data_IF_055009007662
#
_entry.id   IF_055009007662
#
_cell.length_a   1.000
_cell.length_b   1.000
_cell.length_c   1.000
_cell.angle_alpha   90.00
_cell.angle_beta   90.00
_cell.angle_gamma   90.00
#
_symmetry.space_group_name_H-M   'P 1'
#
loop_
_entity.id
_entity.type
_entity.pdbx_description
1 polymer ?
#
# COMPACT_ATOMS: atom_id res chain seq x y z
N UNK A 1 -23.36 7.75 41.02
CA UNK A 1 -24.60 7.51 40.63
C UNK A 1 -24.61 5.63 39.86
N UNK A 2 -25.58 5.15 39.73
CA UNK A 2 -26.10 3.92 39.14
C UNK A 2 -25.20 3.73 37.88
N UNK A 3 -24.73 3.28 37.45
CA UNK A 3 -23.56 2.88 36.10
C UNK A 3 -24.96 2.41 35.20
N UNK A 4 -25.20 2.49 34.40
CA UNK A 4 -26.96 2.27 33.10
C UNK A 4 -25.52 1.69 31.78
N UNK A 5 -26.45 0.41 32.09
CA UNK A 5 -26.11 -0.05 30.32
C UNK A 5 -26.84 0.48 29.51
N UNK A 6 -26.84 1.35 28.46
CA UNK A 6 -27.39 1.63 27.21
C UNK A 6 -26.57 1.14 25.56
N UNK A 7 -28.05 0.48 25.01
CA UNK A 7 -27.74 0.27 23.92
C UNK A 7 -27.03 1.45 23.07
N UNK A 8 -26.40 0.70 21.68
CA UNK A 8 -25.92 1.85 21.08
C UNK A 8 -26.00 1.15 19.76
N UNK A 9 -26.77 2.39 18.60
CA UNK A 9 -27.34 1.78 16.97
C UNK A 9 -26.10 2.08 16.51
N UNK A 10 -25.78 1.18 15.80
CA UNK A 10 -24.95 1.38 14.60
C UNK A 10 -25.28 1.50 13.14
N UNK A 11 -24.85 1.82 12.00
CA UNK A 11 -25.23 1.94 10.65
C UNK A 11 -25.36 0.77 10.33
N UNK A 12 -24.46 0.04 10.84
CA UNK A 12 -24.92 -1.73 10.46
C UNK A 12 -24.32 -2.71 11.52
N UNK A 13 -25.37 -3.78 11.86
CA UNK A 13 -25.29 -4.49 12.95
C UNK A 13 -25.58 -5.51 12.71
N UNK A 14 -24.84 -7.12 12.69
CA UNK A 14 -25.39 -8.53 12.56
C UNK A 14 -24.81 -9.33 13.76
N UNK A 15 -25.23 -10.30 13.57
CA UNK A 15 -24.38 -11.66 14.44
C UNK A 15 -22.39 -11.82 14.15
N UNK A 16 -21.58 -11.16 14.98
CA UNK A 16 -20.51 -11.05 14.83
C UNK A 16 -19.87 -9.90 13.90
N UNK A 17 -20.45 -9.48 12.92
CA UNK A 17 -19.97 -8.34 11.95
C UNK A 17 -20.71 -7.18 12.27
N UNK A 18 -20.69 -5.52 11.74
CA UNK A 18 -20.78 -4.48 11.81
C UNK A 18 -19.95 -3.65 11.82
N UNK A 19 -20.53 -2.14 12.19
CA UNK A 19 -19.92 -0.79 12.73
C UNK A 19 -19.65 -0.96 14.23
N UNK A 20 -18.40 -0.88 14.27
CA UNK A 20 -18.06 -0.54 15.68
C UNK A 20 -17.27 0.75 15.89
N UNK A 21 -17.99 1.01 16.52
CA UNK A 21 -17.85 2.98 16.49
C UNK A 21 -18.48 3.27 17.91
N UNK A 22 -17.90 3.25 19.07
CA UNK A 22 -18.18 3.77 20.46
C UNK A 22 -17.67 5.49 20.56
N UNK A 23 -18.70 5.81 21.82
CA UNK A 23 -18.49 7.10 21.55
C UNK A 23 -17.30 7.52 22.56
N UNK A 24 -16.77 8.18 22.84
CA UNK A 24 -15.13 8.69 23.66
C UNK A 24 -16.15 9.34 25.04
N UNK A 25 -15.55 9.02 26.44
CA UNK A 25 -15.80 9.13 27.48
C UNK A 25 -15.76 10.90 27.31
N UNK A 26 -16.79 11.88 27.61
CA UNK A 26 -16.93 13.10 27.27
C UNK A 26 -17.78 13.66 25.98
N UNK A 27 -18.14 12.90 25.17
CA UNK A 27 -18.66 13.07 24.02
C UNK A 27 -20.28 13.37 24.52
N UNK A 28 -20.87 14.13 23.42
CA UNK A 28 -21.95 14.48 23.49
C UNK A 28 -23.15 13.74 22.79
N UNK A 29 -24.12 13.13 23.19
CA UNK A 29 -24.11 11.93 22.43
C UNK A 29 -25.91 12.19 22.65
N UNK A 30 -26.99 11.84 21.03
CA UNK A 30 -28.32 11.86 21.48
C UNK A 30 -28.64 9.96 21.45
N UNK A 31 -29.72 10.78 22.55
CA UNK A 31 -30.19 9.14 23.32
C UNK A 31 -31.73 9.07 22.51
N UNK A 32 -32.09 8.38 22.49
CA UNK A 32 -33.97 7.96 21.81
C UNK A 32 -34.40 7.14 22.89
N UNK A 33 -35.16 6.91 23.19
CA UNK A 33 -36.16 5.90 24.18
C UNK A 33 -36.89 4.95 23.59
N UNK A 34 -36.83 3.65 23.54
CA UNK A 34 -38.13 2.80 23.08
C UNK A 34 -39.63 2.88 23.79
N UNK A 35 -40.24 2.71 22.63
CA UNK A 35 -41.50 2.68 23.30
C UNK A 35 -42.22 4.06 23.89
N UNK A 36 -41.17 4.83 23.76
CA UNK A 36 -41.47 6.32 24.44
C UNK A 36 -40.88 6.15 25.94
N UNK A 37 -40.62 5.33 26.62
CA UNK A 37 -40.00 5.00 27.71
C UNK A 37 -38.67 5.30 28.34
N UNK A 38 -38.40 6.09 28.99
CA UNK A 38 -37.01 6.73 29.65
C UNK A 38 -35.97 5.57 30.19
N UNK A 39 -37.02 4.36 30.44
CA UNK A 39 -36.33 2.95 31.30
C UNK A 39 -35.83 2.52 30.22
N UNK A 40 -35.92 2.31 28.82
CA UNK A 40 -35.04 2.12 27.55
C UNK A 40 -34.10 2.76 26.59
N UNK A 41 -33.08 3.07 27.06
CA UNK A 41 -32.35 4.33 26.00
C UNK A 41 -31.74 3.56 25.43
N UNK A 42 -31.64 4.23 24.14
CA UNK A 42 -31.03 4.19 23.22
C UNK A 42 -29.60 5.28 22.54
N UNK A 43 -28.49 4.95 22.44
CA UNK A 43 -27.75 6.14 22.07
C UNK A 43 -27.70 6.07 20.51
N UNK A 44 -28.21 6.64 19.89
CA UNK A 44 -28.49 6.59 18.57
C UNK A 44 -27.45 7.48 17.89
N UNK A 45 -26.24 8.19 18.04
CA UNK A 45 -24.73 8.43 17.50
C UNK A 45 -24.34 9.92 18.30
N UNK A 46 -23.67 10.70 17.90
CA UNK A 46 -22.84 11.80 18.62
C UNK A 46 -22.47 12.80 18.01
N UNK A 47 -22.24 13.90 18.63
CA UNK A 47 -22.56 15.43 18.11
C UNK A 47 -21.35 16.03 18.18
N UNK A 48 -21.10 16.58 17.43
CA UNK A 48 -19.80 18.11 17.47
C UNK A 48 -20.58 19.01 18.14
N UNK A 49 -20.01 19.58 19.03
CA UNK A 49 -20.15 21.08 19.40
C UNK A 49 -18.67 21.71 19.55
N UNK A 50 -18.86 22.75 20.51
CA UNK A 50 -17.79 23.95 20.52
C UNK A 50 -16.72 23.08 21.22
N UNK A 51 -16.70 22.01 22.46
CA UNK A 51 -15.62 21.40 23.05
C UNK A 51 -15.35 20.96 21.89
N UNK A 52 -15.85 19.68 21.18
CA UNK A 52 -15.59 18.62 20.76
C UNK A 52 -15.90 18.89 19.26
N UNK A 53 -15.27 19.66 18.30
CA UNK A 53 -15.26 20.28 16.97
C UNK A 53 -15.32 19.09 16.10
N UNK A 54 -15.89 19.30 15.05
CA UNK A 54 -15.55 18.42 13.54
C UNK A 54 -14.33 18.43 12.85
N UNK A 55 -13.66 17.51 12.43
CA UNK A 55 -12.34 17.34 11.62
C UNK A 55 -12.46 18.35 10.55
N UNK A 56 -13.02 18.65 9.86
CA UNK A 56 -13.55 19.46 8.56
C UNK A 56 -14.17 20.67 9.04
N UNK A 57 -14.11 21.77 8.47
CA UNK A 57 -14.84 22.72 8.47
C UNK A 57 -15.77 22.54 7.25
N UNK A 58 -17.45 22.35 7.11
CA UNK A 58 -18.23 22.53 6.55
C UNK A 58 -18.32 23.90 5.53
N UNK A 59 -18.09 23.35 3.67
CA UNK A 59 -18.32 24.30 3.04
C UNK A 59 -19.83 24.23 2.30
N UNK A 60 -19.92 25.05 1.26
CA UNK A 60 -20.70 25.01 0.52
C UNK A 60 -20.71 23.85 -0.17
N UNK A 61 -19.74 23.32 -0.44
CA UNK A 61 -19.71 22.09 -1.74
C UNK A 61 -19.84 21.02 -1.31
N UNK A 62 -19.36 21.19 0.07
CA UNK A 62 -19.31 19.45 0.60
C UNK A 62 -18.13 18.33 0.05
N UNK A 63 -17.01 18.69 -0.36
CA UNK A 63 -16.50 18.19 -1.13
C UNK A 63 -15.86 16.61 -0.48
N UNK A 64 -15.83 17.04 0.75
CA UNK A 64 -15.01 15.89 1.51
C UNK A 64 -15.72 15.40 2.73
N UNK A 65 -15.89 13.79 2.46
CA UNK A 65 -16.09 12.94 3.05
C UNK A 65 -15.15 12.13 3.96
N UNK A 66 -14.92 12.12 5.32
CA UNK A 66 -13.83 11.14 5.98
C UNK A 66 -14.36 10.65 7.29
N UNK A 67 -13.81 9.61 7.92
CA UNK A 67 -13.76 9.05 8.84
C UNK A 67 -12.42 9.30 9.57
N UNK A 68 -12.30 10.17 10.71
CA UNK A 68 -10.80 10.36 11.46
C UNK A 68 -10.97 9.85 12.46
N UNK A 69 -9.93 9.05 13.10
CA UNK A 69 -9.73 8.62 14.44
C UNK A 69 -9.24 9.53 15.77
N UNK A 70 -9.60 9.08 16.39
CA UNK A 70 -8.62 9.74 18.05
C UNK A 70 -7.51 9.83 17.47
N UNK A 71 -6.94 8.71 17.15
CA UNK A 71 -5.37 8.78 16.40
C UNK A 71 -5.08 9.44 15.71
N UNK A 72 -5.86 10.32 14.93
CA UNK A 72 -5.97 10.69 13.62
C UNK A 72 -5.45 9.40 12.43
N UNK A 73 -5.93 8.41 12.39
CA UNK A 73 -6.00 7.43 11.85
C UNK A 73 -7.13 7.85 10.62
N UNK A 74 -6.75 7.95 9.35
CA UNK A 74 -7.69 8.67 8.42
C UNK A 74 -7.95 7.93 7.20
N UNK A 75 -9.48 7.94 6.76
CA UNK A 75 -9.97 7.69 5.33
C UNK A 75 -10.70 8.73 5.04
N UNK A 76 -10.69 9.27 3.74
CA UNK A 76 -11.38 10.93 3.52
C UNK A 76 -11.38 10.38 2.03
N UNK A 77 -12.38 10.87 1.75
CA UNK A 77 -12.79 11.06 0.43
C UNK A 77 -12.97 12.19 -0.05
N UNK A 78 -12.68 12.88 -1.59
CA UNK A 78 -12.77 14.23 -1.80
C UNK A 78 -13.44 14.13 -3.28
N UNK A 79 -14.72 14.59 -3.28
CA UNK A 79 -15.51 13.92 -4.41
C UNK A 79 -15.33 15.27 -5.33
N UNK A 80 -14.89 16.48 -5.35
CA UNK A 80 -14.29 17.17 -6.43
C UNK A 80 -12.99 16.94 -7.34
N UNK A 81 -12.15 16.27 -6.86
CA UNK A 81 -10.58 15.92 -6.84
C UNK A 81 -10.99 14.26 -7.57
N UNK A 82 -12.01 13.66 -6.96
CA UNK A 82 -12.18 12.15 -7.05
C UNK A 82 -11.33 11.49 -6.97
N UNK A 83 -10.58 11.32 -5.38
CA UNK A 83 -9.65 11.29 -4.65
C UNK A 83 -9.73 10.50 -3.29
N UNK A 84 -8.94 8.90 -2.87
CA UNK A 84 -9.83 8.50 -1.97
C UNK A 84 -8.03 8.59 -1.35
N UNK A 85 -8.04 8.66 0.07
CA UNK A 85 -7.04 9.09 0.88
C UNK A 85 -6.45 7.86 2.07
N UNK A 86 -6.31 7.57 2.82
CA UNK A 86 -5.79 6.89 4.02
C UNK A 86 -4.10 7.16 4.24
N UNK A 87 -4.58 7.65 5.51
CA UNK A 87 -3.49 8.17 6.12
C UNK A 87 -3.47 7.62 7.55
N UNK A 88 -2.05 7.22 8.33
CA UNK A 88 -1.44 7.31 9.74
C UNK A 88 -1.09 8.35 9.82
N UNK A 89 -0.91 8.70 11.08
CA UNK A 89 -0.13 9.34 12.33
C UNK A 89 1.62 9.63 11.51
N UNK A 90 2.10 8.37 11.33
CA UNK A 90 3.21 8.47 11.00
C UNK A 90 3.61 8.59 9.51
N UNK A 91 2.68 9.07 8.48
CA UNK A 91 2.50 9.32 7.28
C UNK A 91 2.65 8.13 6.60
N UNK A 92 1.94 6.52 6.49
CA UNK A 92 1.89 6.08 5.56
C UNK A 92 0.54 6.25 4.86
N UNK A 93 0.77 6.18 3.62
CA UNK A 93 -0.22 6.55 2.83
C UNK A 93 -0.77 5.20 1.32
N UNK A 94 -1.86 5.15 1.41
CA UNK A 94 -2.51 4.98 0.03
C UNK A 94 -3.20 5.98 -0.83
N UNK A 95 -2.98 6.25 -1.74
CA UNK A 95 -3.88 7.47 -2.76
C UNK A 95 -3.90 6.89 -3.55
N UNK A 96 -5.34 7.10 -4.05
CA UNK A 96 -5.98 6.47 -5.56
C UNK A 96 -6.29 7.67 -5.68
N UNK A 97 -6.21 8.27 -7.13
CA UNK A 97 -6.36 9.77 -7.78
C UNK A 97 -6.91 9.75 -9.04
N UNK A 98 -8.01 9.63 -9.76
CA UNK A 98 -8.44 9.97 -10.91
C UNK A 98 -7.97 11.35 -11.43
N UNK A 99 -7.69 12.13 -10.70
CA UNK A 99 -7.09 13.63 -11.04
C UNK A 99 -5.73 13.06 -11.38
N UNK A 100 -4.95 13.21 -10.87
CA UNK A 100 -3.88 12.06 -10.68
C UNK A 100 -3.88 11.20 -12.25
N UNK A 101 -4.14 10.36 -11.67
CA UNK A 101 -4.33 9.46 -12.87
C UNK A 101 -3.34 8.61 -12.53
N UNK A 102 -3.54 7.98 -10.62
CA UNK A 102 -2.36 7.37 -9.95
C UNK A 102 -2.94 6.31 -9.14
N UNK A 103 -2.20 5.43 -8.55
CA UNK A 103 -2.71 4.93 -7.27
C UNK A 103 -1.06 5.01 -6.56
N UNK A 104 -0.91 4.84 -5.33
CA UNK A 104 0.69 5.38 -4.88
C UNK A 104 0.48 5.15 -3.26
N UNK A 105 1.04 3.92 -2.88
CA UNK A 105 1.45 3.99 -1.55
C UNK A 105 2.31 4.01 -1.23
N UNK A 106 2.75 4.58 -0.09
CA UNK A 106 4.22 5.31 0.79
C UNK A 106 4.23 5.28 2.27
N UNK A 107 5.13 4.92 2.49
CA UNK A 107 5.16 4.28 3.73
C UNK A 107 6.44 5.69 4.77
N UNK A 108 6.01 5.62 5.89
CA UNK A 108 6.82 6.94 6.38
C UNK A 108 8.62 6.81 6.28
N UNK A 109 9.27 6.04 5.59
CA UNK A 109 9.96 5.41 5.50
C UNK A 109 10.62 6.21 3.81
N UNK A 110 9.59 6.42 3.07
CA UNK A 110 10.17 6.75 1.64
C UNK A 110 9.96 5.51 0.89
N UNK A 111 9.67 4.29 1.12
CA UNK A 111 8.99 3.17 0.44
C UNK A 111 8.16 3.36 -0.10
N UNK A 112 7.85 3.55 -1.51
CA UNK A 112 7.10 3.00 -2.35
C UNK A 112 6.85 2.42 -3.33
N UNK A 113 5.14 2.25 -3.60
CA UNK A 113 4.92 1.68 -4.76
C UNK A 113 4.05 2.42 -5.77
N UNK A 114 4.05 2.99 -7.17
CA UNK A 114 3.09 3.96 -7.89
C UNK A 114 2.70 3.06 -8.90
N UNK A 115 1.76 3.31 -9.28
CA UNK A 115 0.78 2.73 -10.87
C UNK A 115 0.24 4.05 -11.35
N UNK A 116 0.86 4.75 -12.51
CA UNK A 116 0.72 5.71 -12.94
C UNK A 116 0.44 5.37 -14.71
N UNK A 117 0.55 6.05 -15.87
CA UNK A 117 0.68 6.63 -17.02
C UNK A 117 1.56 5.34 -17.77
N UNK A 118 2.46 6.22 -17.03
CA UNK A 118 3.98 5.46 -17.53
C UNK A 118 4.57 4.20 -16.79
N UNK A 119 3.71 3.38 -16.29
CA UNK A 119 3.60 2.42 -15.37
C UNK A 119 4.61 2.28 -14.59
N UNK A 120 4.29 0.85 -13.92
CA UNK A 120 4.69 0.74 -12.28
C UNK A 120 5.91 1.00 -11.78
N UNK A 121 6.42 1.87 -10.88
CA UNK A 121 7.35 2.06 -9.84
C UNK A 121 7.25 1.45 -8.78
N UNK A 122 8.52 0.60 -8.17
CA UNK A 122 8.75 0.15 -6.94
C UNK A 122 9.83 1.13 -6.36
N UNK A 123 9.77 1.85 -5.45
CA UNK A 123 11.30 2.61 -4.96
C UNK A 123 11.48 2.49 -3.30
N UNK A 124 12.61 2.06 -3.32
CA UNK A 124 13.17 2.07 -1.55
C UNK A 124 14.76 2.71 -1.22
N UNK A 125 14.54 3.46 -0.68
CA UNK A 125 15.96 4.43 -0.05
C UNK A 125 16.93 3.07 0.76
N UNK A 126 16.63 1.85 0.99
CA UNK A 126 17.13 0.66 1.54
C UNK A 126 16.69 -0.48 0.02
N UNK A 127 16.70 -1.78 0.90
CA UNK A 127 16.62 -3.18 0.29
C UNK A 127 15.04 -2.64 -0.44
N UNK A 128 15.17 -3.84 -1.84
CA UNK A 128 14.17 -4.65 -1.84
C UNK A 128 14.07 -5.76 -2.05
N UNK A 129 13.93 -7.33 -1.07
CA UNK A 129 13.70 -8.28 -0.75
C UNK A 129 12.61 -8.84 -1.89
N UNK A 130 12.79 -9.76 -2.44
CA UNK A 130 11.27 -10.25 -3.50
C UNK A 130 11.90 -12.04 -3.21
N UNK A 131 11.38 -12.66 -2.51
CA UNK A 131 11.30 -14.17 -2.24
C UNK A 131 9.96 -14.84 -2.61
N UNK A 132 10.40 -15.93 -3.11
CA UNK A 132 8.86 -16.88 -3.29
C UNK A 132 9.31 -18.41 -3.04
N UNK A 133 8.41 -19.07 -2.36
CA UNK A 133 8.99 -20.73 -2.26
C UNK A 133 8.57 -21.34 -3.61
N UNK A 134 7.83 -20.36 -4.69
CA UNK A 134 7.67 -21.36 -5.94
C UNK A 134 8.89 -20.54 -6.71
N UNK A 135 8.03 -20.30 -8.11
CA UNK A 135 8.83 -19.60 -9.09
C UNK A 135 8.67 -17.72 -8.88
N UNK A 136 9.90 -17.20 -9.47
CA UNK A 136 9.73 -15.79 -9.70
C UNK A 136 10.25 -15.62 -11.83
N UNK A 137 9.14 -15.58 -12.19
CA UNK A 137 9.20 -15.17 -13.43
C UNK A 137 9.28 -13.69 -14.26
N UNK A 138 10.05 -13.26 -14.69
CA UNK A 138 10.53 -11.78 -15.41
C UNK A 138 10.62 -11.96 -17.06
N UNK A 139 9.30 -11.59 -17.66
CA UNK A 139 9.19 -11.68 -19.03
C UNK A 139 8.46 -10.12 -19.86
N UNK A 140 8.88 -9.60 -20.22
CA UNK A 140 8.83 -8.18 -21.31
C UNK A 140 8.94 -8.58 -22.82
N UNK A 141 8.43 -8.12 -23.34
CA UNK A 141 8.12 -7.58 -25.12
C UNK A 141 9.56 -7.01 -25.74
N UNK A 142 9.95 -6.09 -24.82
CA UNK A 142 10.92 -4.87 -24.89
C UNK A 142 12.06 -5.54 -23.91
N UNK A 143 12.83 -4.75 -23.87
CA UNK A 143 14.04 -5.00 -22.60
C UNK A 143 14.16 -5.25 -21.40
N UNK A 144 15.00 -6.19 -20.90
CA UNK A 144 15.12 -6.65 -19.19
C UNK A 144 16.46 -6.34 -19.01
N UNK A 145 16.45 -5.00 -18.22
CA UNK A 145 17.84 -4.22 -17.64
C UNK A 145 18.08 -4.62 -16.21
N UNK A 146 19.17 -5.25 -16.16
CA UNK A 146 19.57 -5.69 -14.62
C UNK A 146 20.99 -5.02 -14.61
N UNK A 147 21.10 -3.86 -13.78
CA UNK A 147 22.38 -3.28 -13.08
C UNK A 147 22.60 -3.34 -11.70
N UNK A 148 23.65 -3.25 -11.85
CA UNK A 148 24.50 -2.86 -9.93
C UNK A 148 25.64 -2.13 -10.32
N UNK A 149 25.71 -0.96 -9.45
CA UNK A 149 26.98 -0.55 -9.27
C UNK A 149 28.50 -1.40 -8.58
N UNK A 150 28.22 -2.28 -7.74
CA UNK A 150 28.57 -3.43 -7.03
C UNK A 150 28.16 -4.67 -7.46
N UNK A 151 28.40 -5.53 -7.07
CA UNK A 151 28.55 -7.35 -7.30
C UNK A 151 26.89 -7.70 -7.79
N UNK A 152 26.71 -8.28 -8.83
CA UNK A 152 25.37 -8.87 -9.56
C UNK A 152 25.96 -10.45 -9.66
N UNK A 153 25.50 -11.01 -8.66
CA UNK A 153 25.35 -12.81 -8.36
C UNK A 153 24.27 -12.93 -9.06
N UNK A 154 24.53 -14.27 -9.83
CA UNK A 154 23.62 -15.20 -10.49
C UNK A 154 23.86 -16.57 -9.68
N UNK A 155 23.10 -17.08 -8.96
CA UNK A 155 23.93 -18.67 -8.49
C UNK A 155 22.38 -19.66 -8.45
N UNK A 156 22.23 -20.79 -9.09
CA UNK A 156 21.20 -21.84 -8.96
C UNK A 156 22.03 -23.15 -10.11
N UNK A 157 21.52 -23.97 -9.41
CA UNK A 157 21.99 -25.30 -9.47
C UNK A 157 21.86 -25.37 -11.34
N UNK A 158 21.11 -24.87 -12.26
CA UNK A 158 21.56 -24.41 -13.70
C UNK A 158 21.40 -22.93 -13.78
N UNK A 159 22.50 -22.24 -14.58
CA UNK A 159 22.34 -20.74 -15.33
C UNK A 159 22.57 -21.04 -16.66
N UNK A 160 21.17 -20.64 -17.53
CA UNK A 160 21.39 -20.91 -18.68
C UNK A 160 20.73 -19.80 -19.23
N UNK A 161 22.05 -19.12 -20.19
CA UNK A 161 22.13 -17.68 -20.91
C UNK A 161 21.88 -17.77 -22.64
N UNK A 162 21.04 -17.70 -23.01
CA UNK A 162 20.51 -17.96 -24.69
C UNK A 162 20.28 -16.47 -25.26
N UNK A 163 21.15 -16.47 -26.50
CA UNK A 163 20.83 -15.07 -27.36
C UNK A 163 20.22 -15.89 -28.71
N UNK A 164 19.16 -15.18 -29.11
CA UNK A 164 19.34 -15.19 -30.55
C UNK A 164 19.86 -15.23 -32.03
N UNK A 165 20.66 -13.92 -31.12
CA UNK A 165 21.30 -12.98 -32.53
C UNK A 165 23.28 -12.66 -31.82
N UNK A 166 23.37 -12.54 -30.64
CA UNK A 166 25.01 -12.02 -29.82
C UNK A 166 24.96 -12.09 -28.06
N UNK A 167 25.65 -13.17 -28.11
CA UNK A 167 26.04 -12.72 -26.44
C UNK A 167 27.25 -12.27 -26.29
N UNK A 168 27.51 -10.95 -25.18
CA UNK A 168 28.57 -10.76 -24.89
C UNK A 168 28.82 -10.89 -23.43
N UNK A 169 29.91 -11.34 -23.23
CA UNK A 169 30.37 -11.59 -21.66
C UNK A 169 31.82 -10.83 -21.44
N UNK A 170 31.81 -9.93 -20.78
CA UNK A 170 33.16 -8.94 -20.65
C UNK A 170 33.48 -8.33 -19.69
N UNK A 171 34.79 -8.96 -19.01
CA UNK A 171 35.51 -7.98 -17.60
C UNK A 171 36.52 -7.24 -17.98
N UNK A 172 36.78 -5.94 -17.28
CA UNK A 172 37.85 -4.86 -17.64
C UNK A 172 39.07 -5.87 -17.14
N UNK A 173 38.89 -6.17 -16.28
CA UNK A 173 40.28 -6.71 -15.40
C UNK A 173 40.76 -8.32 -15.52
N UNK A 174 39.41 -9.18 -15.43
CA UNK A 174 39.35 -10.67 -15.17
C UNK A 174 38.08 -10.95 -15.89
N UNK A 175 38.04 -11.68 -16.80
CA UNK A 175 36.91 -12.98 -17.37
C UNK A 175 37.72 -14.35 -16.99
N UNK A 176 36.99 -15.17 -16.12
CA UNK A 176 36.84 -16.39 -16.02
C UNK A 176 35.95 -17.75 -16.62
N UNK A 177 35.70 -18.72 -17.20
CA UNK A 177 34.81 -19.89 -17.34
C UNK A 177 35.79 -20.77 -17.18
N UNK A 178 35.32 -21.58 -16.01
CA UNK A 178 35.87 -22.68 -15.59
C UNK A 178 34.76 -23.68 -15.45
N UNK A 179 34.82 -25.03 -15.33
CA UNK A 179 34.00 -26.28 -14.32
C UNK A 179 35.34 -27.23 -14.08
N UNK A 180 34.86 -27.57 -12.97
CA UNK A 180 35.24 -29.10 -12.19
C UNK A 180 35.29 -30.26 -13.71
N UNK A 181 34.24 -30.24 -14.36
CA UNK A 181 34.43 -31.28 -15.31
C UNK A 181 34.54 -30.46 -16.31
N UNK A 182 33.85 -30.40 -17.68
CA UNK A 182 34.10 -30.01 -19.05
C UNK A 182 33.76 -28.88 -19.76
N UNK A 183 34.52 -28.03 -19.84
CA UNK A 183 34.18 -26.63 -20.57
C UNK A 183 34.26 -26.81 -22.05
N UNK A 184 33.16 -26.57 -22.20
CA UNK A 184 33.10 -26.69 -23.83
C UNK A 184 32.63 -25.27 -24.94
N UNK A 185 34.13 -24.97 -25.37
CA UNK A 185 33.36 -23.52 -26.76
C UNK A 185 33.57 -24.14 -27.96
N UNK A 186 32.12 -23.81 -28.83
CA UNK A 186 31.84 -24.14 -29.80
C UNK A 186 31.63 -23.42 -30.79
N UNK A 187 32.29 -23.17 -32.14
CA UNK A 187 31.99 -21.76 -33.27
C UNK A 187 32.14 -22.33 -34.34
N UNK A 188 31.69 -21.39 -36.05
CA UNK A 188 32.63 -22.16 -36.54
C UNK A 188 34.23 -21.37 -36.78
N UNK A 189 34.34 -20.38 -36.34
CA UNK A 189 35.27 -19.98 -36.09
C UNK A 189 35.78 -19.29 -34.29
N UNK A 190 36.44 -20.08 -33.72
CA UNK A 190 37.07 -19.55 -32.21
C UNK A 190 38.44 -18.57 -32.66
N UNK A 191 38.66 -17.50 -31.95
CA UNK A 191 39.55 -16.76 -32.06
C UNK A 191 40.59 -17.00 -30.16
N UNK A 192 41.57 -17.04 -30.03
CA UNK A 192 42.04 -17.03 -29.08
C UNK A 192 43.20 -16.38 -28.92
N UNK A 193 43.38 -14.82 -28.42
CA UNK A 193 44.72 -14.07 -28.29
C UNK A 193 45.59 -14.03 -27.38
#
# INVERSE_FOLDING_TARGET
>A
MADTWVRMAGFYATGNAGSFFLPEIGDEVVVGFFDNDPRFPVILGSLYNGKNASPYTADAKNSIKAIVTKSLMKLEFNDEKKIITLVTPGNNTIIISDDAKSIEITDQNNNSIKLESGGITMNSPKDINIKATGNINMNATGKINVSATQDLALTGLNVAATAQVGFTGKGNATAEVSASGQTAIKGAMVMIN
#
